data_IF_164876580317
#
_entry.id   IF_164876580317
#
_cell.length_a   1.000
_cell.length_b   1.000
_cell.length_c   1.000
_cell.angle_alpha   90.00
_cell.angle_beta   90.00
_cell.angle_gamma   90.00
#
_symmetry.space_group_name_H-M   'P 1'
#
loop_
_entity.id
_entity.type
_entity.pdbx_description
1 polymer ?
#
# COMPACT_ATOMS: atom_id res chain seq x y z
N UNK A 1 -13.41 3.61 8.16
CA UNK A 1 -12.78 4.87 7.16
C UNK A 1 -12.36 4.23 6.58
N UNK A 2 -12.03 3.87 5.20
CA UNK A 2 -11.54 3.71 4.08
C UNK A 2 -10.17 4.66 4.00
N UNK A 3 -8.55 4.73 3.77
CA UNK A 3 -7.88 5.67 3.42
C UNK A 3 -7.20 6.49 4.61
N UNK A 4 -7.91 6.74 5.54
CA UNK A 4 -7.60 8.28 7.04
C UNK A 4 -6.61 7.33 7.71
N UNK A 5 -5.80 8.09 8.22
CA UNK A 5 -4.31 7.73 9.13
C UNK A 5 -5.18 7.12 10.56
N UNK A 6 -4.84 6.08 11.28
CA UNK A 6 -5.64 5.34 11.70
C UNK A 6 -6.34 6.00 13.43
N UNK A 7 -5.57 6.96 13.84
CA UNK A 7 -5.95 8.22 14.87
C UNK A 7 -7.12 9.02 14.18
N UNK A 8 -6.66 9.45 13.12
CA UNK A 8 -8.52 10.15 12.30
C UNK A 8 -9.13 9.25 11.88
N UNK A 9 -9.44 8.13 11.66
CA UNK A 9 -10.50 7.55 11.33
C UNK A 9 -10.89 7.42 12.75
N UNK A 10 -10.23 6.59 14.03
CA UNK A 10 -10.55 6.40 15.20
C UNK A 10 -11.55 7.33 15.84
N UNK A 11 -10.88 9.31 15.85
CA UNK A 11 -11.88 9.74 16.65
C UNK A 11 -12.79 10.02 15.91
N UNK A 12 -13.09 10.18 14.03
CA UNK A 12 -14.24 10.22 13.55
C UNK A 12 -15.64 9.08 13.77
N UNK A 13 -14.64 8.09 14.21
CA UNK A 13 -15.48 7.31 14.41
C UNK A 13 -16.37 7.07 15.72
N UNK A 14 -15.30 7.00 16.62
CA UNK A 14 -15.79 7.82 18.18
C UNK A 14 -16.92 8.86 17.93
N UNK A 15 -16.24 9.86 16.96
CA UNK A 15 -17.33 11.58 17.22
C UNK A 15 -19.36 10.98 16.23
N UNK A 16 -18.95 10.31 15.28
CA UNK A 16 -20.07 9.69 14.41
C UNK A 16 -20.74 8.93 15.06
N UNK A 17 -20.06 7.62 16.14
CA UNK A 17 -21.11 6.44 16.54
C UNK A 17 -22.04 7.35 18.28
N UNK A 18 -21.21 8.40 18.40
CA UNK A 18 -21.44 9.25 19.78
C UNK A 18 -20.96 8.91 20.70
N UNK A 19 -20.02 7.51 20.74
CA UNK A 19 -19.22 6.99 21.98
C UNK A 19 -17.96 7.74 23.07
N UNK A 20 -17.94 9.28 22.04
CA UNK A 20 -16.88 9.99 22.54
C UNK A 20 -16.66 10.07 24.13
N UNK A 21 -18.26 9.36 24.90
CA UNK A 21 -17.97 9.90 26.57
C UNK A 21 -17.66 8.33 26.90
N UNK A 22 -17.59 7.37 26.54
CA UNK A 22 -17.47 6.27 27.02
C UNK A 22 -15.99 5.54 26.61
N UNK A 23 -15.41 6.29 24.65
CA UNK A 23 -14.35 5.42 24.51
C UNK A 23 -13.33 6.68 23.74
N UNK A 24 -11.93 6.63 24.36
CA UNK A 24 -11.25 7.72 23.50
C UNK A 24 -10.83 7.22 22.23
N UNK A 25 -10.54 8.12 21.08
CA UNK A 25 -9.59 7.88 19.95
C UNK A 25 -8.70 6.63 20.12
N UNK A 26 -8.38 7.19 21.49
CA UNK A 26 -6.52 6.24 21.69
C UNK A 26 -7.27 5.26 22.14
N UNK A 27 -8.23 5.08 22.94
CA UNK A 27 -8.51 3.58 23.71
C UNK A 27 -9.04 2.82 22.00
N UNK A 28 -10.15 3.26 21.55
CA UNK A 28 -10.00 2.94 20.41
C UNK A 28 -9.48 1.44 19.55
N UNK A 29 -7.79 2.57 19.32
CA UNK A 29 -7.09 2.50 18.32
C UNK A 29 -5.90 1.10 19.62
N UNK A 30 -5.94 1.47 20.55
CA UNK A 30 -5.40 0.07 21.75
C UNK A 30 -6.50 -1.27 21.22
N UNK A 31 -7.50 -0.91 21.45
CA UNK A 31 -8.48 -2.00 21.43
C UNK A 31 -8.39 -2.64 20.16
N UNK A 32 -8.72 -1.92 19.24
CA UNK A 32 -8.59 -2.24 17.65
C UNK A 32 -6.76 -2.89 17.48
N UNK A 33 -5.80 -2.76 18.38
CA UNK A 33 -4.90 -3.10 17.57
C UNK A 33 -4.21 -4.61 18.82
N UNK A 34 -5.19 -4.73 19.57
CA UNK A 34 -5.11 -6.36 20.11
C UNK A 34 -6.37 -7.25 19.60
N UNK A 35 -7.60 -6.43 18.60
CA UNK A 35 -8.08 -7.95 17.83
C UNK A 35 -7.21 -8.25 16.38
N UNK A 36 -6.96 -9.17 16.10
CA UNK A 36 -6.06 -9.77 14.90
C UNK A 36 -6.58 -9.97 14.26
N UNK A 37 -6.81 -8.90 13.01
CA UNK A 37 -7.57 -8.66 12.12
C UNK A 37 -7.29 -10.31 11.08
N UNK A 38 -8.06 -11.32 10.72
CA UNK A 38 -7.78 -11.84 9.77
C UNK A 38 -7.27 -11.26 8.90
N UNK A 39 -6.12 -11.47 8.63
CA UNK A 39 -5.44 -10.74 7.89
C UNK A 39 -5.66 -11.17 5.90
N UNK A 40 -5.74 -10.81 5.63
CA UNK A 40 -6.66 -11.28 3.77
C UNK A 40 -5.51 -12.23 3.35
N UNK A 41 -6.42 -12.68 2.39
CA UNK A 41 -5.44 -13.75 1.38
C UNK A 41 -4.88 -13.18 0.55
N UNK A 42 -3.14 -14.19 0.38
CA UNK A 42 -2.97 -13.44 -0.81
C UNK A 42 -3.28 -12.91 -2.14
N UNK A 43 -2.65 -12.23 -2.75
CA UNK A 43 -3.39 -12.09 -4.05
C UNK A 43 -2.20 -12.45 -4.80
N UNK A 44 -2.71 -13.76 -5.78
CA UNK A 44 -1.39 -14.44 -6.10
C UNK A 44 -1.03 -14.06 -7.09
N UNK A 45 -1.08 -12.52 -8.05
CA UNK A 45 -1.12 -11.98 -8.85
C UNK A 45 0.50 -11.00 -8.83
N UNK A 46 0.42 -10.38 -7.76
CA UNK A 46 1.08 -9.26 -7.50
C UNK A 46 2.64 -9.71 -7.14
N UNK A 47 3.28 -11.16 -6.50
CA UNK A 47 4.25 -11.99 -6.24
C UNK A 47 4.62 -12.02 -8.02
N UNK A 48 4.07 -12.73 -9.00
CA UNK A 48 4.23 -12.77 -10.87
C UNK A 48 4.89 -10.88 -10.75
N UNK A 49 4.25 -10.05 -10.82
CA UNK A 49 4.46 -8.43 -11.37
C UNK A 49 5.90 -8.24 -10.58
N UNK A 50 5.66 -7.99 -9.11
CA UNK A 50 6.97 -7.61 -8.54
C UNK A 50 7.97 -8.51 -8.55
N UNK A 51 8.08 -10.01 -8.61
CA UNK A 51 9.65 -10.46 -9.52
C UNK A 51 10.24 -10.07 -10.56
N UNK A 52 8.68 -9.78 -11.34
CA UNK A 52 9.29 -9.50 -13.23
C UNK A 52 9.73 -8.27 -13.26
N UNK A 53 9.59 -7.32 -12.43
CA UNK A 53 10.31 -6.06 -11.96
C UNK A 53 11.47 -5.57 -11.77
N UNK A 54 11.39 -6.58 -10.99
CA UNK A 54 12.69 -6.97 -9.81
C UNK A 54 13.65 -7.61 -10.89
N UNK A 55 13.92 -8.60 -11.29
CA UNK A 55 14.61 -9.35 -11.87
C UNK A 55 14.99 -8.64 -13.58
N UNK A 56 13.90 -7.63 -13.74
CA UNK A 56 14.51 -6.30 -14.84
C UNK A 56 15.23 -5.28 -14.18
N UNK A 57 15.65 -5.35 -13.06
CA UNK A 57 16.53 -4.15 -12.07
C UNK A 57 15.09 -3.04 -11.97
N UNK A 58 14.04 -3.24 -11.97
CA UNK A 58 13.10 -1.79 -12.32
C UNK A 58 12.77 -1.61 -10.50
N UNK A 59 13.23 -0.59 -9.70
CA UNK A 59 12.79 -0.29 -8.43
C UNK A 59 11.76 -0.30 -8.09
N UNK A 60 10.83 -1.04 -7.06
CA UNK A 60 9.61 -1.25 -6.67
C UNK A 60 9.36 -0.59 -5.00
N UNK A 61 8.64 0.15 -4.88
CA UNK A 61 8.34 0.47 -3.26
C UNK A 61 6.96 0.20 -2.86
N UNK A 62 6.44 0.30 -1.95
CA UNK A 62 5.42 0.15 -0.89
C UNK A 62 4.83 1.35 -0.30
N UNK A 63 3.61 2.04 -0.65
CA UNK A 63 2.94 3.74 0.23
C UNK A 63 2.06 2.78 0.71
N UNK A 64 1.53 2.71 2.45
CA UNK A 64 0.56 2.58 2.84
C UNK A 64 0.57 3.54 3.65
N UNK A 65 -1.18 3.65 4.05
CA UNK A 65 -1.35 4.49 5.55
C UNK A 65 -1.58 3.91 6.82
N UNK A 66 -1.01 2.03 6.21
CA UNK A 66 -0.97 1.17 7.68
C UNK A 66 0.16 1.83 8.37
N UNK A 67 0.42 1.71 10.38
CA UNK A 67 1.23 2.04 10.82
C UNK A 67 1.96 0.37 11.16
N UNK A 68 3.36 0.85 11.36
CA UNK A 68 4.40 -0.16 11.49
C UNK A 68 3.53 -1.82 12.23
N UNK A 69 3.44 -1.98 13.40
CA UNK A 69 2.78 -2.99 13.50
C UNK A 69 1.95 -3.61 13.61
N UNK A 70 1.09 -2.95 12.72
CA UNK A 70 -0.43 -3.71 12.14
C UNK A 70 0.43 -4.04 10.48
N UNK A 71 1.56 -3.69 9.93
CA UNK A 71 2.10 -3.27 9.10
C UNK A 71 2.59 -5.01 9.06
N UNK A 72 3.96 -5.24 9.86
CA UNK A 72 4.32 -6.39 10.07
C UNK A 72 3.55 -7.67 10.30
N UNK A 73 2.50 -7.49 11.22
CA UNK A 73 1.57 -8.34 11.15
C UNK A 73 0.83 -9.09 9.86
N UNK A 74 0.68 -8.08 9.06
CA UNK A 74 0.00 -7.62 7.97
C UNK A 74 1.22 -8.67 6.92
N UNK A 75 2.10 -8.12 6.96
CA UNK A 75 3.33 -8.93 6.11
C UNK A 75 4.55 -9.86 6.51
N UNK A 76 4.21 -10.68 7.57
CA UNK A 76 5.17 -11.21 8.02
C UNK A 76 4.81 -12.96 7.46
N UNK A 77 3.85 -13.25 6.58
CA UNK A 77 3.81 -13.73 5.52
C UNK A 77 4.20 -14.12 3.95
N UNK A 78 4.65 -12.58 3.82
CA UNK A 78 4.91 -12.33 2.85
C UNK A 78 6.52 -11.95 2.77
N UNK A 79 7.38 -12.10 3.57
CA UNK A 79 8.20 -11.32 3.74
C UNK A 79 9.70 -11.72 2.76
N UNK A 80 9.34 -12.49 1.93
CA UNK A 80 9.83 -12.83 0.42
C UNK A 80 9.87 -11.48 -0.41
N UNK A 81 8.67 -11.46 -0.47
CA UNK A 81 8.13 -10.20 -1.25
C UNK A 81 8.47 -9.22 -1.09
N UNK A 82 8.46 -8.04 0.01
CA UNK A 82 8.66 -7.26 1.01
C UNK A 82 9.71 -6.97 0.75
N UNK A 83 10.97 -8.25 0.98
CA UNK A 83 12.20 -8.01 0.57
C UNK A 83 12.79 -7.30 -0.93
N UNK A 84 12.01 -7.47 -1.58
CA UNK A 84 12.22 -7.15 -3.00
C UNK A 84 12.06 -5.41 -3.18
N UNK A 85 11.30 -4.95 -2.38
CA UNK A 85 11.40 -3.79 -2.40
C UNK A 85 12.56 -2.95 -2.13
N UNK A 86 12.36 -1.88 -2.59
CA UNK A 86 13.57 -0.85 -3.33
C UNK A 86 13.51 -0.07 -1.46
N UNK A 87 11.84 0.20 -1.02
CA UNK A 87 12.05 0.64 0.58
C UNK A 87 10.45 0.52 0.30
N UNK A 88 9.91 0.87 1.99
CA UNK A 88 8.49 1.04 2.43
C UNK A 88 8.01 2.10 3.00
N UNK A 89 7.12 2.93 2.81
CA UNK A 89 6.92 4.06 3.11
C UNK A 89 5.79 3.51 3.51
N UNK A 90 5.37 4.19 5.48
CA UNK A 90 4.28 3.10 6.21
C UNK A 90 3.45 4.65 6.74
N UNK A 91 2.41 4.96 7.44
CA UNK A 91 1.63 5.58 8.24
C UNK A 91 2.32 6.42 9.00
N UNK A 92 3.30 5.98 9.79
CA UNK A 92 3.59 6.28 10.98
C UNK A 92 5.46 6.95 10.35
N UNK A 93 5.56 7.06 8.91
CA UNK A 93 6.84 7.48 8.68
C UNK A 93 6.91 9.35 9.13
N UNK A 94 7.96 9.84 9.33
CA UNK A 94 7.78 11.27 9.98
C UNK A 94 7.37 12.45 8.46
N UNK A 95 7.63 12.19 7.29
CA UNK A 95 7.20 12.78 6.07
C UNK A 95 6.25 12.31 5.80
N UNK A 96 5.04 11.37 6.35
CA UNK A 96 3.71 11.56 6.02
C UNK A 96 3.16 12.45 6.79
N UNK A 97 2.95 13.29 7.37
CA UNK A 97 1.81 14.45 7.72
C UNK A 97 0.77 14.17 7.86
N UNK A 98 -0.03 14.33 7.23
CA UNK A 98 -1.33 14.05 6.91
C UNK A 98 -1.25 12.17 6.10
N UNK A 99 -2.64 11.57 5.72
CA UNK A 99 -3.50 10.60 5.47
C UNK A 99 -4.10 11.07 3.91
N UNK A 100 -4.49 9.86 3.88
CA UNK A 100 -4.80 9.91 2.05
C UNK A 100 -6.42 10.77 2.72
N UNK A 101 -6.56 11.68 1.46
CA UNK A 101 -6.18 11.87 0.39
C UNK A 101 -4.91 12.84 0.41
N UNK A 102 -4.20 13.16 1.30
CA UNK A 102 -3.06 13.80 0.44
C UNK A 102 -1.77 13.37 0.03
N UNK A 103 -1.54 13.85 -0.28
CA UNK A 103 0.06 13.75 -1.29
C UNK A 103 1.16 13.06 -0.10
N UNK A 104 1.21 13.09 0.89
CA UNK A 104 2.15 13.18 1.37
C UNK A 104 3.26 11.36 1.33
N UNK A 105 2.54 10.61 1.81
CA UNK A 105 3.05 9.45 1.35
C UNK A 105 3.13 8.88 0.09
N UNK A 106 2.66 9.13 -1.06
CA UNK A 106 3.11 8.94 -2.27
C UNK A 106 4.50 9.74 -2.50
N UNK A 107 4.64 11.22 -2.11
CA UNK A 107 5.79 12.14 -2.21
C UNK A 107 7.04 11.27 -1.68
N UNK A 108 6.71 11.17 -0.51
CA UNK A 108 7.37 10.35 0.70
C UNK A 108 8.40 9.54 -0.31
N UNK A 109 7.57 8.35 -0.74
CA UNK A 109 7.72 7.14 -1.37
C UNK A 109 8.61 7.77 -2.77
N UNK A 110 8.24 8.64 -3.45
CA UNK A 110 8.77 8.94 -4.60
C UNK A 110 9.93 9.49 -4.61
N UNK A 111 9.92 10.70 -3.66
CA UNK A 111 11.36 11.46 -3.05
C UNK A 111 12.64 10.51 -2.91
N UNK A 112 12.25 8.94 -2.21
CA UNK A 112 13.46 8.25 -1.75
C UNK A 112 13.75 7.49 -2.61
N UNK A 113 13.54 7.48 -4.21
CA UNK A 113 14.06 7.06 -5.34
C UNK A 113 15.12 8.03 -6.06
N UNK A 114 16.32 7.68 -6.26
CA UNK A 114 17.71 8.87 -6.75
C UNK A 114 17.65 9.14 -8.09
N UNK A 115 16.34 8.83 -9.19
CA UNK A 115 16.23 9.07 -10.40
C UNK A 115 14.77 9.15 -10.93
N UNK A 116 14.47 9.47 -12.09
CA UNK A 116 13.27 9.64 -12.60
C UNK A 116 12.62 8.50 -12.49
N UNK A 117 11.39 8.81 -11.47
CA UNK A 117 10.65 7.27 -11.61
C UNK A 117 9.22 7.41 -12.26
N UNK A 118 8.59 6.55 -12.50
CA UNK A 118 7.52 6.71 -13.52
C UNK A 118 6.50 5.41 -12.21
N UNK A 119 5.04 6.29 -12.27
CA UNK A 119 4.14 5.83 -11.07
C UNK A 119 3.60 5.08 -11.69
N UNK A 120 2.61 3.39 -11.33
CA UNK A 120 1.87 2.78 -11.01
C UNK A 120 1.37 2.84 -10.21
N UNK A 121 -0.20 3.31 -10.17
CA UNK A 121 -0.71 2.95 -9.10
C UNK A 121 -1.55 1.94 -9.09
N UNK A 122 -1.67 0.79 -8.11
CA UNK A 122 -2.55 0.27 -7.67
C UNK A 122 -3.80 0.63 -6.51
N UNK A 123 -4.77 0.67 -6.69
CA UNK A 123 -5.60 0.69 -5.15
C UNK A 123 -7.01 0.21 -5.02
N UNK A 124 -7.48 -0.32 -4.70
CA UNK A 124 -8.69 -0.77 -4.24
C UNK A 124 -10.20 0.22 -3.78
N UNK A 125 -9.60 1.16 -3.74
CA UNK A 125 -10.37 2.39 -2.73
C UNK A 125 -9.83 3.86 -3.74
N UNK A 126 -10.70 4.41 -4.12
CA UNK A 126 -10.26 5.76 -4.49
C UNK A 126 -9.93 6.62 -3.50
N UNK A 127 -9.36 7.66 -4.14
CA UNK A 127 -9.33 9.43 -3.73
C UNK A 127 -8.12 9.67 -3.83
N UNK A 128 -7.41 10.91 -5.01
CA UNK A 128 -6.87 11.48 -4.95
C UNK A 128 -5.41 11.70 -5.83
N UNK A 129 -4.87 10.57 -6.16
CA UNK A 129 -3.67 10.63 -6.51
C UNK A 129 -3.35 10.09 -7.65
N UNK A 130 -4.37 9.93 -8.95
CA UNK A 130 -4.53 9.79 -10.01
C UNK A 130 -3.59 10.86 -10.91
N UNK A 131 -3.76 12.01 -10.76
CA UNK A 131 -3.02 13.28 -11.44
C UNK A 131 -1.25 13.00 -11.94
N UNK A 132 -0.77 12.51 -11.00
CA UNK A 132 0.98 12.20 -11.54
C UNK A 132 0.83 10.50 -11.64
N UNK A 133 0.25 9.71 -11.79
CA UNK A 133 0.63 8.22 -12.32
C UNK A 133 0.30 8.11 -13.67
N UNK A 134 1.49 7.43 -14.27
CA UNK A 134 1.94 6.90 -15.56
C UNK A 134 0.34 6.25 -16.29
N UNK A 135 0.09 5.22 -15.44
CA UNK A 135 -0.85 4.29 -15.48
C UNK A 135 -1.43 4.17 -14.18
N UNK A 136 -3.01 3.74 -14.06
CA UNK A 136 -3.92 3.25 -12.98
C UNK A 136 -4.34 2.13 -13.76
N UNK A 137 -4.17 0.89 -12.60
CA UNK A 137 -4.78 -0.52 -13.44
C UNK A 137 -5.61 -1.05 -11.65
N UNK A 138 -7.22 -1.30 -12.46
CA UNK A 138 -7.99 -1.38 -11.73
C UNK A 138 -7.82 -3.41 -11.37
N UNK A 139 -6.96 -4.10 -11.90
CA UNK A 139 -6.56 -5.30 -11.96
C UNK A 139 -4.79 -5.06 -11.86
N UNK A 140 -3.78 -5.69 -11.45
CA UNK A 140 -2.53 -6.04 -11.34
C UNK A 140 -2.28 -7.16 -12.80
N UNK A 141 -3.75 -8.11 -13.00
CA UNK A 141 -3.92 -8.71 -14.43
C UNK A 141 -3.26 -7.79 -15.35
N UNK A 142 -3.55 -6.84 -15.42
CA UNK A 142 -4.11 -5.59 -16.70
C UNK A 142 -2.87 -5.15 -16.65
N UNK A 143 -1.71 -5.27 -15.96
CA UNK A 143 -0.30 -4.63 -16.04
C UNK A 143 0.10 -5.12 -17.60
N UNK A 144 0.26 -4.49 -18.86
CA UNK A 144 1.21 -4.65 -19.72
C UNK A 144 2.96 -4.83 -19.50
N UNK A 145 3.57 -4.83 -19.85
CA UNK A 145 5.03 -5.27 -19.69
C UNK A 145 5.79 -4.50 -21.15
N UNK A 146 4.97 -4.62 -21.87
CA UNK A 146 5.43 -4.15 -23.36
C UNK A 146 5.01 -2.49 -23.67
N UNK A 147 3.70 -2.00 -22.72
CA UNK A 147 3.93 -0.59 -22.38
C UNK A 147 4.65 0.01 -21.78
N UNK A 148 5.11 -0.35 -21.39
CA UNK A 148 6.35 0.06 -20.04
C UNK A 148 7.76 -0.38 -20.56
N UNK A 149 7.58 -0.96 -22.22
CA UNK A 149 9.17 -1.17 -22.65
C UNK A 149 9.90 -2.54 -21.59
N UNK A 150 8.93 -3.20 -21.16
CA UNK A 150 9.87 -4.66 -20.62
C UNK A 150 9.11 -5.45 -21.36
N UNK A 151 10.23 -6.64 -21.29
CA UNK A 151 10.01 -8.41 -21.89
C UNK A 151 9.17 -9.01 -21.23
N UNK A 152 8.50 -9.91 -22.39
CA UNK A 152 7.43 -10.68 -21.59
C UNK A 152 7.26 -11.27 -20.46
N UNK A 153 6.59 -11.67 -19.28
CA UNK A 153 6.32 -12.47 -18.18
C UNK A 153 6.81 -13.64 -19.39
N UNK A 154 7.77 -14.29 -18.31
CA UNK A 154 8.34 -15.62 -18.81
C UNK A 154 7.30 -16.92 -18.69
N UNK A 155 6.26 -16.86 -18.31
CA UNK A 155 5.41 -17.78 -18.64
C UNK A 155 3.97 -17.37 -18.63
N UNK A 156 3.61 -16.96 -20.30
CA UNK A 156 2.34 -16.50 -20.52
C UNK A 156 1.08 -17.88 -20.51
N UNK A 157 0.92 -18.73 -20.44
CA UNK A 157 0.62 -20.06 -20.01
C UNK A 157 0.61 -20.44 -18.49
N UNK A 158 1.39 -19.87 -17.89
CA UNK A 158 1.07 -20.24 -16.18
C UNK A 158 -0.40 -19.63 -15.85
N UNK A 159 -1.24 -20.37 -15.72
CA UNK A 159 -2.32 -19.74 -15.29
C UNK A 159 -2.20 -20.36 -13.60
N UNK A 160 -1.50 -19.76 -12.85
CA UNK A 160 -1.07 -20.02 -11.58
C UNK A 160 -0.82 -18.83 -10.15
N UNK A 161 -1.40 -18.34 -9.63
CA UNK A 161 -2.25 -18.80 -8.65
C UNK A 161 -3.68 -18.68 -7.85
#
# INVERSE_FOLDING_TARGET
>A
MMGKKATEAARVFVEETGISDSLTAEDFLVERGNVAENVPHKRPHASRLIHHLHENGIPICVATVTHMRHFDLKTQRHCELFSLMHHVVRGDDPEVKQGKPSPDIFLAAANRFEHSFRILHFSSSYFGFHQDAVQVLNSLLDFSPADWGLPPFENASAKLD
#
